data_IF_856168232829
#
_entry.id   IF_856168232829
#
_cell.length_a   1.000
_cell.length_b   1.000
_cell.length_c   1.000
_cell.angle_alpha   90.00
_cell.angle_beta   90.00
_cell.angle_gamma   90.00
#
_symmetry.space_group_name_H-M   'P 1'
#
loop_
_entity.id
_entity.type
_entity.pdbx_description
1 polymer ?
#
# COMPACT_ATOMS: atom_id res chain seq x y z
N UNK A 1 12.59 18.74 16.76
CA UNK A 1 12.59 17.61 15.68
C UNK A 1 11.25 16.88 16.85
N UNK A 2 9.92 16.78 16.63
CA UNK A 2 9.06 16.76 17.44
C UNK A 2 8.83 15.07 17.35
N UNK A 3 8.63 15.05 19.23
CA UNK A 3 8.52 13.68 19.32
C UNK A 3 6.84 13.02 19.07
N UNK A 4 6.44 13.66 18.42
CA UNK A 4 4.63 13.24 18.31
C UNK A 4 4.81 12.79 16.60
N UNK A 5 6.01 13.16 15.93
CA UNK A 5 6.11 13.25 14.31
C UNK A 5 5.98 11.27 14.23
N UNK A 6 7.28 11.22 14.72
CA UNK A 6 7.95 9.33 14.89
C UNK A 6 6.89 8.58 15.26
N UNK A 7 5.95 9.31 16.63
CA UNK A 7 4.87 8.52 17.40
C UNK A 7 3.82 7.97 16.16
N UNK A 8 3.38 8.64 15.59
CA UNK A 8 2.85 8.87 14.20
C UNK A 8 3.35 7.90 13.75
N UNK A 9 4.61 8.03 12.85
CA UNK A 9 4.93 7.00 11.58
C UNK A 9 4.87 5.28 12.40
N UNK A 10 5.17 5.25 13.39
CA UNK A 10 5.41 4.33 14.21
C UNK A 10 3.88 3.57 14.66
N UNK A 11 2.76 4.38 14.83
CA UNK A 11 1.20 4.37 14.45
C UNK A 11 1.08 3.59 12.84
N UNK A 12 1.07 4.26 11.83
CA UNK A 12 0.91 3.72 10.70
C UNK A 12 1.69 2.85 10.96
N UNK A 13 3.22 2.97 10.54
CA UNK A 13 3.83 1.44 10.71
C UNK A 13 2.82 0.18 11.17
N UNK A 14 2.60 0.32 12.59
CA UNK A 14 2.13 -0.52 13.17
C UNK A 14 0.40 -1.03 12.51
N UNK A 15 -0.33 0.02 11.82
CA UNK A 15 -1.38 -0.43 10.97
C UNK A 15 -1.35 -1.02 9.74
N UNK A 16 -0.08 -0.81 8.70
CA UNK A 16 0.34 -1.49 7.53
C UNK A 16 0.59 -2.63 7.82
N UNK A 17 1.41 -3.48 9.13
CA UNK A 17 1.87 -4.75 9.58
C UNK A 17 0.15 -5.17 9.84
N UNK A 18 -0.17 -4.86 10.86
CA UNK A 18 -1.52 -5.60 11.01
C UNK A 18 -2.74 -5.77 9.48
N UNK A 19 -2.82 -4.34 9.07
CA UNK A 19 -3.39 -4.63 7.74
C UNK A 19 -2.95 -5.80 6.68
N UNK A 20 -1.67 -5.89 6.47
CA UNK A 20 -0.52 -6.88 5.83
C UNK A 20 -1.10 -8.57 6.26
N UNK A 21 -1.19 -8.57 7.71
CA UNK A 21 -1.38 -9.61 8.35
C UNK A 21 -3.13 -10.33 8.46
N UNK A 22 -3.54 -9.29 8.32
CA UNK A 22 -5.01 -9.22 7.67
C UNK A 22 -5.14 -10.06 5.84
N UNK A 23 -4.53 -9.56 5.33
CA UNK A 23 -4.60 -9.62 4.06
C UNK A 23 -4.37 -10.97 3.63
N UNK A 24 -3.02 -11.39 4.24
CA UNK A 24 -2.60 -12.35 4.49
C UNK A 24 -3.68 -13.55 4.87
N UNK A 25 -4.19 -13.33 5.39
CA UNK A 25 -5.24 -14.29 6.44
C UNK A 25 -6.55 -14.07 5.31
N UNK A 26 -6.81 -13.02 4.61
CA UNK A 26 -7.72 -13.06 3.70
C UNK A 26 -7.23 -13.63 2.33
N UNK A 27 -6.35 -13.72 1.48
CA UNK A 27 -5.76 -14.31 0.51
C UNK A 27 -5.72 -15.90 0.82
N UNK A 28 -5.04 -16.24 1.98
CA UNK A 28 -4.44 -18.04 2.21
C UNK A 28 -6.34 -18.75 1.45
N UNK A 29 -7.26 -17.74 2.52
CA UNK A 29 -8.90 -18.39 2.57
C UNK A 29 -9.47 -17.98 0.90
N UNK A 30 -9.24 -17.28 0.50
CA UNK A 30 -9.49 -17.20 -0.57
C UNK A 30 -8.59 -17.98 -1.91
N UNK A 31 -7.95 -18.23 -1.75
CA UNK A 31 -7.29 -19.26 -2.51
C UNK A 31 -7.64 -21.25 -2.01
N UNK A 32 -8.21 -21.18 -0.59
CA UNK A 32 -8.52 -22.22 -0.20
C UNK A 32 -10.17 -22.46 -1.16
N UNK A 33 -10.85 -21.71 -1.24
CA UNK A 33 -11.91 -21.44 -1.55
C UNK A 33 -12.29 -21.16 -3.04
N UNK A 34 -10.83 -21.01 -4.03
CA UNK A 34 -10.77 -21.22 -5.08
C UNK A 34 -10.90 -22.54 -6.17
N UNK A 35 -11.17 -23.27 -5.90
CA UNK A 35 -11.08 -24.93 -6.27
C UNK A 35 -10.04 -24.55 -6.96
N UNK A 36 -8.81 -24.39 -7.07
CA UNK A 36 -7.54 -24.68 -7.72
C UNK A 36 -7.28 -23.43 -8.57
N UNK A 37 -8.23 -22.27 -8.44
CA UNK A 37 -7.73 -21.40 -9.81
C UNK A 37 -6.81 -20.28 -8.49
N UNK A 38 -5.53 -20.25 -9.28
CA UNK A 38 -4.28 -19.08 -8.11
C UNK A 38 -4.74 -18.06 -8.89
N UNK A 39 -4.42 -17.06 -8.24
CA UNK A 39 -4.58 -15.38 -8.82
C UNK A 39 -3.24 -14.94 -8.06
N UNK A 40 -2.34 -14.31 -8.73
CA UNK A 40 -0.98 -13.42 -8.42
C UNK A 40 -1.61 -12.28 -7.49
N UNK A 41 -2.45 -11.73 -8.46
CA UNK A 41 -2.69 -10.31 -7.47
C UNK A 41 -3.77 -10.71 -6.43
N UNK A 42 -4.25 -11.45 -6.01
CA UNK A 42 -4.51 -11.86 -4.69
C UNK A 42 -3.85 -12.70 -3.84
N UNK A 43 -2.63 -13.34 -3.77
CA UNK A 43 -1.66 -14.04 -3.40
C UNK A 43 -0.33 -12.37 -3.24
N UNK A 44 -0.43 -11.77 -4.18
CA UNK A 44 0.52 -10.70 -4.47
C UNK A 44 -0.41 -9.35 -3.58
N UNK A 45 -1.63 -9.26 -3.39
CA UNK A 45 -1.80 -8.41 -2.15
C UNK A 45 -1.78 -7.83 -1.22
N UNK A 46 -1.05 -8.67 0.17
CA UNK A 46 0.05 -8.32 1.44
C UNK A 46 0.81 -7.79 1.15
N UNK A 47 1.75 -8.06 -0.40
CA UNK A 47 3.19 -7.33 -0.33
C UNK A 47 2.69 -5.61 -0.50
N UNK A 48 1.68 -5.45 -1.21
CA UNK A 48 1.31 -3.82 -1.39
C UNK A 48 1.31 -2.86 0.27
N UNK A 49 0.87 -3.24 1.13
CA UNK A 49 0.68 -2.62 2.27
C UNK A 49 2.49 -2.96 3.26
N UNK A 50 3.23 -3.73 2.85
CA UNK A 50 4.47 -4.62 3.67
C UNK A 50 5.51 -3.33 2.73
N UNK A 51 5.28 -3.78 1.50
CA UNK A 51 6.81 -3.22 0.80
C UNK A 51 6.39 -1.83 0.74
N UNK A 52 5.09 -1.33 0.20
CA UNK A 52 4.97 0.30 0.24
C UNK A 52 4.22 1.02 0.94
N UNK A 53 4.23 0.49 2.22
CA UNK A 53 3.23 1.35 3.69
C UNK A 53 4.42 0.62 5.26
N UNK A 54 4.74 -0.74 5.01
CA UNK A 54 5.58 -0.69 6.02
C UNK A 54 6.85 -0.11 6.13
N UNK A 55 7.61 -0.44 4.92
CA UNK A 55 9.02 -0.05 4.42
C UNK A 55 9.62 1.09 4.47
N UNK A 56 8.73 2.21 3.75
CA UNK A 56 8.86 3.20 3.94
C UNK A 56 8.68 4.47 4.93
N UNK A 57 7.79 3.95 6.05
CA UNK A 57 7.37 4.39 7.44
C UNK A 57 9.30 4.20 8.15
N UNK A 58 9.39 3.06 7.92
CA UNK A 58 11.18 2.47 8.78
C UNK A 58 12.04 3.31 8.04
N UNK A 59 12.32 3.63 7.01
CA UNK A 59 12.95 4.86 6.53
C UNK A 59 12.93 6.13 6.68
N UNK A 60 11.74 6.32 6.48
CA UNK A 60 11.27 7.87 7.06
C UNK A 60 11.84 8.08 8.75
N UNK A 61 11.72 6.93 9.52
CA UNK A 61 11.63 7.36 10.80
C UNK A 61 13.29 7.27 10.97
N UNK A 62 14.56 6.22 10.27
CA UNK A 62 15.55 7.01 10.43
C UNK A 62 15.94 8.01 10.06
N UNK A 63 15.32 8.94 8.84
CA UNK A 63 15.34 10.32 7.59
C UNK A 63 15.07 11.38 8.09
N UNK A 64 14.46 11.19 9.23
CA UNK A 64 14.02 13.17 10.09
C UNK A 64 12.89 12.80 9.40
N UNK A 65 11.62 12.44 9.28
CA UNK A 65 10.51 12.66 9.16
C UNK A 65 10.03 12.98 7.79
N UNK A 66 8.56 13.03 7.55
CA UNK A 66 7.98 13.60 6.21
C UNK A 66 7.18 14.64 6.49
N UNK A 67 6.73 15.39 5.74
CA UNK A 67 5.50 16.14 5.34
C UNK A 67 4.15 15.06 5.66
N UNK A 68 2.96 15.90 6.37
CA UNK A 68 1.85 15.18 6.67
C UNK A 68 0.89 14.74 5.56
N UNK A 69 1.17 15.79 4.56
CA UNK A 69 0.49 15.42 3.48
C UNK A 69 1.17 14.77 2.17
N UNK A 70 2.74 14.34 2.39
CA UNK A 70 3.39 13.45 1.33
C UNK A 70 2.70 12.09 2.01
N UNK A 71 3.03 11.98 3.48
CA UNK A 71 2.69 10.83 3.82
C UNK A 71 0.93 10.39 3.61
N UNK A 72 -0.02 11.33 3.85
CA UNK A 72 -1.28 10.69 3.31
C UNK A 72 -1.42 10.71 1.70
N UNK A 73 -0.74 11.19 0.67
CA UNK A 73 -1.17 11.14 -0.80
C UNK A 73 -0.44 9.37 -0.90
N UNK A 74 0.95 9.47 0.37
CA UNK A 74 1.22 8.13 -0.20
C UNK A 74 0.84 6.83 0.25
N UNK A 75 0.05 6.85 1.43
CA UNK A 75 -1.02 6.38 2.21
C UNK A 75 -2.53 5.95 1.07
N UNK A 76 -2.66 6.75 0.11
CA UNK A 76 -3.73 6.60 -0.73
C UNK A 76 -3.15 5.71 -2.08
N UNK A 77 -2.05 6.14 -2.26
CA UNK A 77 -1.54 5.18 -3.37
C UNK A 77 -1.56 3.85 -3.00
N UNK A 78 -0.81 3.53 -2.14
CA UNK A 78 -1.00 2.14 -0.99
C UNK A 78 -2.18 1.24 -1.25
N UNK A 79 -3.16 2.21 -1.06
CA UNK A 79 -4.69 2.14 -0.57
C UNK A 79 -5.26 1.33 -1.79
N UNK A 80 -4.83 2.14 -2.59
CA UNK A 80 -5.40 2.26 -4.05
C UNK A 80 -5.06 1.17 -5.04
N UNK A 81 -3.30 0.97 -4.54
CA UNK A 81 -2.92 -0.92 -5.27
C UNK A 81 -3.25 -1.63 -4.52
N UNK A 82 -3.70 -1.44 -3.42
CA UNK A 82 -4.21 -2.54 -2.32
C UNK A 82 -5.13 -3.37 -2.91
N UNK A 83 -6.23 -2.28 -2.94
CA UNK A 83 -7.89 -2.55 -3.43
C UNK A 83 -7.81 -2.89 -4.32
N UNK A 84 -7.18 -2.25 -5.88
CA UNK A 84 -7.15 -2.43 -7.35
C UNK A 84 -6.50 -4.02 -7.39
N UNK A 85 -5.55 -4.67 -6.61
CA UNK A 85 -5.03 -5.88 -6.52
C UNK A 85 -5.97 -6.62 -5.99
N UNK A 86 -6.80 -6.18 -4.90
CA UNK A 86 -7.90 -7.35 -4.47
C UNK A 86 -9.22 -7.62 -5.40
N UNK A 87 -9.44 -6.14 -5.97
CA UNK A 87 -10.64 -6.21 -6.71
C UNK A 87 -10.55 -7.26 -8.17
N UNK A 88 -8.89 -7.10 -8.91
CA UNK A 88 -8.35 -7.77 -10.08
C UNK A 88 -8.38 -9.83 -9.22
N UNK A 89 -7.82 -10.13 -8.44
CA UNK A 89 -7.38 -11.12 -7.55
C UNK A 89 -9.18 -11.57 -7.41
N UNK A 90 -9.99 -10.63 -6.86
CA UNK A 90 -11.46 -11.44 -6.80
C UNK A 90 -11.76 -12.04 -8.81
N UNK A 91 -12.06 -10.78 -9.29
CA UNK A 91 -12.51 -11.13 -10.82
C UNK A 91 -11.65 -12.34 -11.42
N UNK A 92 -10.31 -12.57 -11.36
CA UNK A 92 -9.68 -13.80 -11.57
C UNK A 92 -9.89 -15.06 -11.11
N UNK A 93 -10.25 -15.00 -10.04
CA UNK A 93 -10.77 -16.55 -9.38
C UNK A 93 -12.15 -17.07 -9.95
N UNK A 94 -12.68 -15.48 -10.28
CA UNK A 94 -14.20 -15.90 -10.79
C UNK A 94 -14.12 -16.08 -12.13
N UNK A 95 -13.01 -16.13 -13.24
CA UNK A 95 -12.76 -16.53 -14.24
C UNK A 95 -13.37 -15.03 -14.96
N UNK A 96 -13.25 -14.43 -14.10
CA UNK A 96 -12.91 -12.91 -15.20
C UNK A 96 -12.15 -12.24 -15.29
N UNK A 97 -12.43 -10.73 -16.09
CA UNK A 97 -11.23 -9.85 -15.84
C UNK A 97 -11.86 -8.13 -15.60
N UNK A 98 -11.38 -7.56 -14.96
CA UNK A 98 -11.17 -6.34 -14.28
C UNK A 98 -10.88 -5.38 -14.98
N UNK A 99 -12.04 -4.80 -15.85
CA UNK A 99 -11.78 -3.91 -16.87
C UNK A 99 -10.90 -2.52 -16.19
N UNK A 100 -11.23 -2.28 -15.05
CA UNK A 100 -10.61 -0.94 -14.85
C UNK A 100 -9.38 -1.18 -13.75
N UNK A 101 -8.67 -2.73 -13.99
CA UNK A 101 -7.44 -2.84 -12.90
C UNK A 101 -6.19 -1.64 -13.71
N UNK A 102 -6.29 -1.39 -14.69
CA UNK A 102 -5.26 -0.42 -14.94
C UNK A 102 -5.13 0.61 -14.90
N UNK A 103 -6.48 1.14 -14.43
CA UNK A 103 -6.89 2.59 -13.77
C UNK A 103 -6.35 2.47 -12.80
N UNK A 104 -6.38 1.57 -11.55
CA UNK A 104 -6.06 1.12 -10.36
C UNK A 104 -4.67 1.44 -10.12
N UNK A 105 -3.92 0.94 -11.11
CA UNK A 105 -2.48 0.70 -11.09
C UNK A 105 -2.00 1.98 -11.44
N UNK A 106 -2.15 2.43 -12.41
CA UNK A 106 -1.66 3.64 -13.05
C UNK A 106 -2.17 4.64 -11.69
N UNK A 107 -3.33 5.30 -11.16
CA UNK A 107 -3.39 5.95 -10.49
C UNK A 107 -2.74 6.01 -8.78
N UNK A 108 -2.97 4.99 -8.69
CA UNK A 108 -1.73 4.52 -7.35
C UNK A 108 -0.49 4.23 -7.58
N UNK A 109 0.56 4.20 -8.48
CA UNK A 109 1.32 4.40 -9.21
C UNK A 109 1.69 6.12 -9.32
N UNK A 110 0.66 6.64 -9.70
CA UNK A 110 0.49 8.47 -9.43
C UNK A 110 0.75 8.96 -8.48
N UNK A 111 -0.13 8.36 -8.25
CA UNK A 111 -0.39 8.62 -5.82
C UNK A 111 1.05 9.02 -5.64
N UNK A 112 1.40 7.57 -5.63
CA UNK A 112 3.09 7.32 -5.50
C UNK A 112 4.37 8.12 -5.43
N UNK A 113 4.32 8.38 -6.83
CA UNK A 113 5.00 9.54 -7.51
C UNK A 113 4.68 10.99 -6.99
N UNK A 114 3.57 11.23 -6.62
CA UNK A 114 3.42 12.72 -6.05
C UNK A 114 3.97 12.81 -5.09
N UNK A 115 3.31 12.07 -4.14
CA UNK A 115 3.65 11.84 -2.88
C UNK A 115 5.44 11.98 -2.26
N UNK A 116 6.22 10.91 -2.95
CA UNK A 116 7.39 11.29 -3.20
C UNK A 116 7.87 12.75 -4.22
N UNK A 117 7.36 13.43 -4.61
CA UNK A 117 7.69 14.67 -5.52
C UNK A 117 6.97 15.76 -4.66
N UNK A 118 5.93 15.83 -3.33
CA UNK A 118 5.72 16.66 -2.73
C UNK A 118 6.88 16.45 -1.17
N UNK A 119 7.62 14.97 -1.03
CA UNK A 119 8.28 15.01 -0.04
C UNK A 119 9.81 15.73 -0.60
N UNK A 120 9.96 15.59 -1.54
CA UNK A 120 11.53 16.50 -2.08
C UNK A 120 10.94 18.20 -1.82
N UNK A 121 9.75 18.36 -2.38
CA UNK A 121 9.55 20.23 -2.60
C UNK A 121 9.13 20.54 -0.70
N UNK A 122 9.18 19.71 -0.29
CA UNK A 122 8.44 20.05 1.03
C UNK A 122 9.86 20.10 2.31
N UNK A 123 11.10 19.37 1.33
CA UNK A 123 12.16 19.44 2.45
C UNK A 123 13.11 21.29 2.09
N UNK A 124 12.96 21.32 3.43
CA UNK A 124 13.90 22.67 3.41
C UNK A 124 15.00 22.70 2.88
N UNK A 125 15.26 23.28 1.70
CA UNK A 125 16.10 23.50 1.04
C UNK A 125 17.73 23.62 2.64
N UNK A 126 18.47 23.43 2.85
CA UNK A 126 19.50 23.56 3.78
C UNK A 126 20.41 24.93 3.09
#
# INVERSE_FOLDING_TARGET
MSTSENRNLRRVRNIYLISTAFLAVFATVYELFAHGVISVWMIGMPLFPLILGALPCHLLDKKGGASDWALQLWNCGVITLTVGSLLNGIFEIFGTYFEFFLYFLIGGIALLVFGVAVWFLSKPNK
#
